data_IF_804342104471
#
_entry.id   IF_804342104471
#
_cell.length_a   1.000
_cell.length_b   1.000
_cell.length_c   1.000
_cell.angle_alpha   90.00
_cell.angle_beta   90.00
_cell.angle_gamma   90.00
#
_symmetry.space_group_name_H-M   'P 1'
#
loop_
_entity.id
_entity.type
_entity.pdbx_description
1 polymer ?
#
# COMPACT_ATOMS: atom_id res chain seq x y z
N UNK A 1 9.62 5.18 10.13
CA UNK A 1 8.35 6.02 10.60
C UNK A 1 8.32 7.53 9.44
N UNK A 2 8.92 7.70 9.49
CA UNK A 2 8.67 9.17 8.41
C UNK A 2 8.41 9.12 6.93
N UNK A 3 8.59 8.08 6.71
CA UNK A 3 8.78 7.41 5.01
C UNK A 3 6.80 6.95 5.01
N UNK A 4 6.53 5.99 5.83
CA UNK A 4 5.68 6.27 5.94
C UNK A 4 4.32 7.00 5.85
N UNK A 5 4.44 7.95 6.62
CA UNK A 5 3.51 9.31 6.86
C UNK A 5 3.28 9.66 5.40
N UNK A 6 4.22 10.14 4.82
CA UNK A 6 4.65 11.03 3.45
C UNK A 6 3.74 10.29 2.42
N UNK A 7 3.88 8.81 2.28
CA UNK A 7 3.16 7.75 0.92
C UNK A 7 1.51 7.54 1.79
N UNK A 8 1.28 7.40 2.84
CA UNK A 8 0.05 7.63 3.74
C UNK A 8 -0.73 8.87 3.05
N UNK A 9 0.00 9.84 2.96
CA UNK A 9 -0.71 11.41 2.94
C UNK A 9 -0.73 11.46 1.81
N UNK A 10 -0.02 11.09 0.63
CA UNK A 10 -0.14 11.01 -0.84
C UNK A 10 -1.61 9.99 -1.31
N UNK A 11 -1.94 9.01 -0.77
CA UNK A 11 -2.65 8.32 -1.15
C UNK A 11 -4.09 8.41 -0.73
N UNK A 12 -4.10 8.79 0.73
CA UNK A 12 -5.79 9.06 1.29
C UNK A 12 -6.23 10.69 1.73
N UNK A 13 -5.56 11.57 0.86
CA UNK A 13 -6.09 12.59 0.67
C UNK A 13 -6.07 13.78 1.92
N UNK A 14 -5.53 13.20 2.71
CA UNK A 14 -5.33 13.75 4.44
C UNK A 14 -5.29 15.31 4.44
N UNK A 15 -5.90 15.57 4.95
CA UNK A 15 -5.81 17.40 5.17
C UNK A 15 -4.95 17.69 6.30
N UNK A 16 -4.00 18.56 6.03
CA UNK A 16 -2.76 18.55 7.39
C UNK A 16 -3.50 18.73 8.31
N UNK A 17 -4.57 19.01 8.92
CA UNK A 17 -5.20 18.34 10.21
C UNK A 17 -5.17 16.85 11.11
N UNK A 18 -5.56 16.33 10.19
CA UNK A 18 -5.15 14.58 10.00
C UNK A 18 -4.02 14.29 10.26
N UNK A 19 -2.92 15.11 9.44
CA UNK A 19 -1.24 14.26 9.04
C UNK A 19 -0.77 14.93 11.16
N UNK A 20 -1.23 16.15 11.14
CA UNK A 20 -0.91 16.45 12.49
C UNK A 20 -1.21 15.92 13.29
N UNK A 21 -2.56 15.55 13.70
CA UNK A 21 -3.04 14.82 14.72
C UNK A 21 -2.04 13.33 14.94
N UNK A 22 -2.38 12.92 13.76
CA UNK A 22 -1.78 11.27 13.45
C UNK A 22 -0.41 11.41 13.71
N UNK A 23 1.17 12.39 13.61
CA UNK A 23 2.21 12.66 14.00
C UNK A 23 2.19 12.62 15.72
N UNK A 24 1.27 14.05 16.14
CA UNK A 24 1.14 13.61 17.46
C UNK A 24 0.74 12.32 18.44
N UNK A 25 -0.09 11.52 17.91
CA UNK A 25 -0.06 10.44 18.18
C UNK A 25 0.88 9.35 18.24
N UNK A 26 1.97 9.43 17.35
CA UNK A 26 3.00 8.80 16.88
C UNK A 26 3.99 9.09 17.65
N UNK A 27 4.23 10.60 17.97
CA UNK A 27 5.12 11.21 19.16
C UNK A 27 4.89 10.65 20.37
N UNK A 28 3.67 10.35 21.01
CA UNK A 28 3.05 9.78 22.50
C UNK A 28 3.40 8.05 22.46
N UNK A 29 3.76 7.40 21.34
CA UNK A 29 4.28 6.42 21.95
C UNK A 29 3.79 5.25 20.72
N UNK A 30 2.59 5.80 20.47
CA UNK A 30 1.77 4.66 19.56
C UNK A 30 2.20 4.91 17.53
N UNK A 31 2.13 2.86 18.00
CA UNK A 31 2.24 2.68 16.45
C UNK A 31 1.60 3.38 14.61
N UNK A 32 2.58 3.85 14.25
CA UNK A 32 2.45 4.80 13.36
C UNK A 32 1.39 4.36 12.52
N UNK A 33 1.15 3.04 12.05
CA UNK A 33 0.21 2.15 11.10
C UNK A 33 -1.15 1.82 11.67
N UNK A 34 -1.19 2.00 13.35
CA UNK A 34 -2.54 1.90 13.70
C UNK A 34 -2.77 3.55 13.98
N UNK A 35 -2.00 4.57 14.47
CA UNK A 35 -2.37 5.79 14.50
C UNK A 35 -3.80 6.37 12.95
N UNK A 36 -2.59 5.65 11.66
CA UNK A 36 -3.20 5.46 10.34
C UNK A 36 -4.72 5.35 10.38
N UNK A 37 -4.57 3.75 10.96
CA UNK A 37 -5.94 2.78 10.85
C UNK A 37 -6.75 3.85 11.78
N UNK A 38 -6.62 3.87 12.69
CA UNK A 38 -8.15 4.98 13.23
C UNK A 38 -8.20 6.13 13.36
N UNK A 39 -7.52 6.38 11.62
CA UNK A 39 -7.74 7.73 11.08
C UNK A 39 -8.40 7.40 9.80
N UNK A 40 -8.98 5.92 9.91
CA UNK A 40 -9.55 5.78 8.21
C UNK A 40 -8.57 5.26 7.30
N UNK A 41 -7.48 5.72 7.52
CA UNK A 41 -6.59 5.57 6.24
C UNK A 41 -5.95 3.92 6.84
N UNK A 42 -6.05 3.05 5.53
CA UNK A 42 -5.29 2.01 5.32
C UNK A 42 -4.03 1.89 4.60
N UNK A 43 -2.96 1.54 5.50
CA UNK A 43 -1.60 2.14 5.19
C UNK A 43 -1.43 0.34 4.34
N UNK A 44 -0.66 0.18 2.78
CA UNK A 44 -0.57 -0.79 1.95
C UNK A 44 -1.69 -0.95 1.06
N UNK A 45 -2.62 -0.06 1.64
CA UNK A 45 -4.02 -0.19 0.08
C UNK A 45 -3.33 1.09 -0.70
N UNK A 46 -3.44 1.00 -1.76
CA UNK A 46 -3.10 1.90 -3.23
C UNK A 46 -4.26 1.13 -4.09
N UNK A 47 -5.09 2.45 -4.54
CA UNK A 47 -5.62 2.10 -5.81
C UNK A 47 -4.71 2.91 -6.91
N UNK A 48 -4.97 1.82 -8.05
CA UNK A 48 -4.27 2.31 -9.15
C UNK A 48 -4.93 2.00 -10.75
N UNK A 49 -5.02 2.53 -12.19
CA UNK A 49 -5.20 1.93 -12.99
C UNK A 49 -4.25 1.36 -13.89
N UNK A 50 -4.89 -0.22 -13.84
CA UNK A 50 -3.92 -0.84 -15.27
C UNK A 50 -4.56 -0.55 -16.52
N UNK A 51 -3.39 -0.76 -17.85
CA UNK A 51 -3.47 -1.28 -18.86
C UNK A 51 -4.73 -2.61 -19.19
N UNK A 52 -5.52 -2.09 -19.56
CA UNK A 52 -6.61 -2.75 -19.61
C UNK A 52 -6.09 -4.78 -20.06
N UNK A 53 -4.99 -4.62 -21.02
CA UNK A 53 -4.51 -5.80 -21.25
C UNK A 53 -3.78 -6.46 -19.60
N UNK A 54 -3.45 -5.90 -19.06
CA UNK A 54 -2.59 -6.09 -17.91
C UNK A 54 -3.75 -6.42 -16.82
N UNK A 55 -4.50 -5.82 -16.70
CA UNK A 55 -5.92 -5.77 -15.87
C UNK A 55 -6.58 -7.41 -15.90
N UNK A 56 -6.92 -7.73 -17.03
CA UNK A 56 -7.19 -8.83 -17.70
C UNK A 56 -6.16 -10.06 -17.71
N UNK A 57 -4.95 -10.04 -17.66
CA UNK A 57 -4.01 -10.63 -17.37
C UNK A 57 -4.12 -11.03 -15.78
N UNK A 58 -3.97 -10.37 -15.04
CA UNK A 58 -3.78 -10.18 -13.74
C UNK A 58 -5.04 -11.32 -13.34
N UNK A 59 -6.50 -10.63 -13.83
CA UNK A 59 -7.71 -11.61 -13.62
C UNK A 59 -7.49 -12.63 -13.61
N UNK A 60 -7.08 -13.21 -14.87
CA UNK A 60 -7.28 -14.43 -15.27
C UNK A 60 -6.22 -15.29 -14.32
N UNK A 61 -4.94 -14.92 -14.28
CA UNK A 61 -3.79 -15.36 -13.23
C UNK A 61 -4.50 -16.04 -12.28
N UNK A 62 -5.12 -14.77 -11.15
CA UNK A 62 -5.90 -14.84 -10.10
C UNK A 62 -7.16 -16.11 -9.94
N UNK A 63 -8.00 -16.25 -11.41
CA UNK A 63 -8.85 -17.06 -11.05
C UNK A 63 -8.42 -18.25 -11.66
N UNK A 64 -7.52 -18.58 -12.44
CA UNK A 64 -6.57 -19.87 -12.73
C UNK A 64 -6.19 -20.77 -11.55
N UNK A 65 -5.56 -19.87 -10.67
CA UNK A 65 -4.72 -20.03 -9.60
C UNK A 65 -5.87 -19.96 -8.06
N UNK A 66 -7.02 -20.19 -8.38
CA UNK A 66 -7.90 -19.16 -7.37
C UNK A 66 -7.41 -18.72 -6.10
N UNK A 67 -6.85 -17.50 -6.16
CA UNK A 67 -6.36 -16.35 -5.69
C UNK A 67 -6.86 -15.24 -5.66
N UNK A 68 -6.55 -14.40 -4.63
CA UNK A 68 -7.26 -12.74 -5.09
C UNK A 68 -6.15 -12.65 -5.89
N UNK A 69 -6.25 -11.31 -6.88
CA UNK A 69 -5.84 -9.91 -7.74
C UNK A 69 -4.31 -9.57 -6.88
N UNK A 70 -4.55 -9.33 -5.55
CA UNK A 70 -3.25 -8.82 -4.78
C UNK A 70 -2.36 -9.78 -4.22
N UNK A 71 -2.56 -11.20 -3.85
CA UNK A 71 -1.72 -12.15 -3.97
C UNK A 71 -0.42 -12.37 -5.04
N UNK A 72 -1.56 -12.41 -6.65
CA UNK A 72 -0.74 -12.90 -7.70
C UNK A 72 0.41 -10.93 -7.88
N UNK A 73 -0.71 -9.96 -7.38
CA UNK A 73 0.37 -8.46 -7.65
C UNK A 73 1.38 -8.67 -6.37
N UNK A 74 1.18 -8.95 -5.40
CA UNK A 74 2.49 -9.35 -4.28
C UNK A 74 3.57 -10.07 -4.93
N UNK A 75 3.08 -11.24 -5.57
CA UNK A 75 4.25 -12.33 -6.44
C UNK A 75 5.06 -11.62 -7.17
N UNK A 76 4.74 -11.03 -7.86
CA UNK A 76 4.81 -9.98 -8.86
C UNK A 76 5.96 -9.10 -8.69
N UNK A 77 5.16 -7.94 -7.31
CA UNK A 77 6.16 -7.17 -6.51
C UNK A 77 7.63 -7.45 -6.24
N UNK A 78 7.60 -8.80 -5.41
CA UNK A 78 8.68 -9.32 -4.47
C UNK A 78 9.47 -9.55 -5.72
N UNK A 79 8.77 -10.75 -7.07
CA UNK A 79 10.20 -10.63 -7.85
C UNK A 79 10.82 -9.58 -8.72
N UNK A 80 10.18 -8.56 -8.79
CA UNK A 80 10.82 -7.32 -9.41
C UNK A 80 11.44 -6.60 -8.54
N UNK A 81 11.51 -6.86 -6.94
CA UNK A 81 12.28 -5.73 -6.38
C UNK A 81 13.25 -6.93 -5.58
N UNK A 82 13.24 -8.49 -5.66
CA UNK A 82 14.44 -9.35 -5.08
C UNK A 82 15.43 -9.03 -6.17
N UNK A 83 16.83 -8.38 -4.95
CA UNK A 83 18.17 -7.89 -5.41
C UNK A 83 19.20 -8.89 -6.02
N UNK A 84 18.38 -10.31 -6.05
CA UNK A 84 19.36 -11.38 -6.68
C UNK A 84 19.15 -11.16 -8.16
N UNK A 85 18.08 -10.58 -8.69
CA UNK A 85 18.07 -9.84 -10.10
C UNK A 85 19.21 -9.10 -10.73
N UNK A 86 19.60 -8.43 -9.71
CA UNK A 86 21.11 -7.57 -10.14
C UNK A 86 22.27 -8.15 -9.82
N UNK A 87 22.72 -9.09 -10.70
CA UNK A 87 23.95 -9.78 -10.89
C UNK A 87 24.55 -9.98 -12.36
#
# INVERSE_FOLDING_TARGET
>A
ARLHLAWATIDADLTVREIRSIASTVNSGDSAVDALRASGVSPGHIELDLPLDRYLQLRRRASLENREPSEVAADALDAYFDPATEG
#
